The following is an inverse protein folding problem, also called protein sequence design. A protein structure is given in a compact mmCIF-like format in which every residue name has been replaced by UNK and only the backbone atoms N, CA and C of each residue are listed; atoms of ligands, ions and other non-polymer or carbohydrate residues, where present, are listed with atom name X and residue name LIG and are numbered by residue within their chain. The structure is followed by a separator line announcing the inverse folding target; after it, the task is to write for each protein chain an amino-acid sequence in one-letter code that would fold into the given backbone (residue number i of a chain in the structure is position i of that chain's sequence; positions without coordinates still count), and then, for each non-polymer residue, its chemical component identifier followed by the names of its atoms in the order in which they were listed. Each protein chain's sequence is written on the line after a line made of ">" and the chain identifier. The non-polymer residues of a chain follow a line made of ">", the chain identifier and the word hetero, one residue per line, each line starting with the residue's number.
data_IF_735851471896
#
_entry.id   IF_735851471896
#
_cell.length_a   1.000
_cell.length_b   1.000
_cell.length_c   1.000
_cell.angle_alpha   90.00
_cell.angle_beta   90.00
_cell.angle_gamma   90.00
#
_symmetry.space_group_name_H-M   'P 1'
#
loop_
_entity.id
_entity.type
_entity.pdbx_description
1 polymer ?
#
# COMPACT_ATOMS: atom_id res chain seq x y z
N UNK A 1 0.53 -0.34 -16.42
CA UNK A 1 1.26 -1.10 -15.10
C UNK A 1 1.29 -2.71 -15.53
N UNK A 2 0.22 -2.83 -16.08
CA UNK A 2 -0.13 -4.33 -16.13
C UNK A 2 0.66 -4.50 -17.94
N UNK A 3 0.51 -4.10 -18.51
CA UNK A 3 1.06 -4.32 -19.97
C UNK A 3 2.94 -4.72 -20.15
N UNK A 4 3.44 -3.91 -19.27
CA UNK A 4 4.71 -3.41 -19.34
C UNK A 4 5.38 -4.87 -18.19
N UNK A 5 4.88 -4.87 -17.14
CA UNK A 5 5.10 -6.23 -16.28
C UNK A 5 5.00 -7.25 -17.27
N UNK A 6 4.12 -7.95 -18.14
CA UNK A 6 3.94 -8.94 -18.98
C UNK A 6 4.95 -8.97 -20.10
N UNK A 7 5.17 -7.74 -20.63
CA UNK A 7 6.28 -7.45 -21.04
C UNK A 7 7.46 -7.79 -21.19
N UNK A 8 7.81 -7.59 -19.44
CA UNK A 8 9.42 -7.98 -18.90
C UNK A 8 9.45 -9.25 -18.79
N UNK A 9 8.49 -10.10 -17.93
CA UNK A 9 8.28 -11.41 -18.08
C UNK A 9 8.49 -12.42 -19.37
N UNK A 10 7.53 -11.46 -21.02
CA UNK A 10 7.97 -12.01 -21.48
C UNK A 10 9.96 -12.01 -22.15
N UNK A 11 9.98 -10.64 -21.96
CA UNK A 11 11.98 -10.72 -22.15
C UNK A 11 12.57 -11.59 -21.26
N UNK A 12 11.88 -11.88 -20.19
CA UNK A 12 12.65 -13.07 -19.26
C UNK A 12 12.62 -14.23 -19.26
N UNK A 13 11.35 -14.97 -20.17
CA UNK A 13 11.14 -16.48 -20.66
C UNK A 13 10.78 -16.90 -19.05
N UNK A 14 9.89 -15.75 -18.69
CA UNK A 14 9.12 -15.95 -17.88
C UNK A 14 7.60 -16.31 -17.49
N UNK A 15 7.21 -16.54 -18.77
CA UNK A 15 6.12 -16.59 -19.34
C UNK A 15 4.92 -17.95 -18.28
N UNK A 16 3.43 -17.85 -17.91
CA UNK A 16 2.51 -18.57 -17.13
C UNK A 16 3.13 -18.53 -15.48
N UNK A 17 4.01 -17.42 -14.64
CA UNK A 17 4.28 -17.49 -13.09
C UNK A 17 3.08 -16.69 -12.89
N UNK A 18 2.93 -15.55 -13.66
CA UNK A 18 2.03 -14.50 -13.06
C UNK A 18 1.08 -14.43 -13.81
N UNK A 19 -0.18 -14.17 -13.15
CA UNK A 19 -2.02 -14.26 -13.49
C UNK A 19 -1.73 -12.50 -13.59
N UNK A 20 -2.62 -11.51 -14.53
CA UNK A 20 -2.56 -10.55 -14.02
C UNK A 20 -4.09 -10.45 -14.48
N UNK A 21 -4.65 -9.62 -13.81
CA UNK A 21 -6.53 -9.36 -13.74
C UNK A 21 -6.49 -7.76 -13.19
N UNK A 22 -7.64 -7.04 -13.79
CA UNK A 22 -7.83 -6.31 -13.68
C UNK A 22 -9.25 -5.99 -13.15
N UNK A 23 -9.58 -5.11 -11.97
CA UNK A 23 -10.49 -4.95 -11.07
C UNK A 23 -10.53 -3.81 -10.06
N UNK A 24 -11.76 -3.85 -9.65
CA UNK A 24 -11.83 -2.55 -8.75
C UNK A 24 -11.76 -3.19 -7.41
N UNK A 25 -10.53 -2.86 -6.63
CA UNK A 25 -10.48 -3.18 -5.33
C UNK A 25 -11.32 -2.43 -4.02
N UNK A 26 -12.41 -1.08 -4.66
CA UNK A 26 -12.95 -0.47 -3.64
C UNK A 26 -14.41 -1.49 -3.53
N UNK A 27 -14.91 -2.11 -4.63
CA UNK A 27 -16.02 -3.88 -4.60
C UNK A 27 -15.17 -5.08 -4.15
N UNK A 28 -16.22 -5.78 -4.07
CA UNK A 28 -16.09 -7.27 -3.71
C UNK A 28 -15.16 -7.83 -5.14
N UNK A 29 -14.12 -8.65 -5.04
CA UNK A 29 -13.08 -8.85 -5.75
C UNK A 29 -13.86 -10.17 -6.43
N UNK A 30 -14.20 -10.95 -5.66
CA UNK A 30 -15.23 -12.42 -5.98
C UNK A 30 -16.37 -12.20 -6.49
N UNK A 31 -16.62 -11.04 -7.24
CA UNK A 31 -17.70 -10.94 -8.07
C UNK A 31 -17.22 -10.41 -9.19
N UNK A 32 -15.99 -10.00 -9.49
CA UNK A 32 -15.28 -9.56 -10.62
C UNK A 32 -14.30 -10.53 -11.32
N UNK A 33 -13.75 -11.50 -10.59
CA UNK A 33 -12.67 -11.78 -10.93
C UNK A 33 -12.96 -13.45 -10.32
N UNK A 34 -12.25 -14.42 -10.65
CA UNK A 34 -12.18 -15.74 -10.56
C UNK A 34 -10.80 -16.32 -9.84
N UNK A 35 -11.16 -16.18 -8.24
CA UNK A 35 -10.23 -16.37 -7.14
C UNK A 35 -9.99 -18.13 -7.14
N UNK A 36 -8.71 -18.76 -6.36
CA UNK A 36 -8.82 -20.07 -6.21
C UNK A 36 -9.71 -19.76 -4.77
N UNK A 37 -10.67 -20.28 -4.50
CA UNK A 37 -11.62 -21.34 -3.45
C UNK A 37 -10.84 -21.58 -2.20
N UNK A 38 -9.55 -21.67 -2.01
CA UNK A 38 -8.61 -21.26 -0.46
C UNK A 38 -8.62 -20.52 -0.30
N UNK A 39 -8.05 -19.46 -0.82
CA UNK A 39 -7.46 -18.44 -0.52
C UNK A 39 -6.20 -18.71 -0.81
N UNK A 40 -5.23 -17.49 -0.33
CA UNK A 40 -3.70 -17.36 -0.69
C UNK A 40 -3.43 -17.45 0.43
N UNK A 41 -1.69 -17.69 0.41
CA UNK A 41 -0.82 -17.93 1.58
C UNK A 41 -0.38 -16.19 2.28
N UNK A 42 -0.41 -15.76 1.18
CA UNK A 42 0.50 -13.92 1.30
C UNK A 42 -0.74 -13.31 0.77
N UNK A 43 -1.44 -12.23 1.27
CA UNK A 43 -2.14 -11.25 0.13
C UNK A 43 -1.07 -9.83 0.85
N UNK A 44 -1.10 -9.21 -0.23
CA UNK A 44 0.02 -8.11 -0.22
C UNK A 44 -0.90 -6.82 -0.91
N UNK A 45 -0.77 -5.80 0.02
CA UNK A 45 -1.59 -4.22 -0.75
C UNK A 45 -0.39 -3.33 -0.75
N UNK A 46 0.53 -3.16 -1.44
CA UNK A 46 1.13 -2.08 -1.37
C UNK A 46 0.92 -0.46 -2.02
N UNK A 47 0.54 0.28 -1.39
CA UNK A 47 0.06 1.39 -2.01
C UNK A 47 -1.40 1.25 -2.66
N UNK A 48 -1.90 0.58 -1.86
CA UNK A 48 -3.81 0.20 -2.26
C UNK A 48 -4.81 1.22 -1.58
N UNK A 49 -4.21 0.98 -0.20
CA UNK A 49 -5.03 1.47 0.45
C UNK A 49 -5.57 3.23 0.72
N UNK A 50 -4.46 3.80 0.13
CA UNK A 50 -4.00 5.00 -0.21
C UNK A 50 -5.08 5.37 -1.47
N UNK A 51 -5.73 4.86 -1.78
CA UNK A 51 -6.57 5.62 -3.36
C UNK A 51 -8.17 5.24 -3.13
N UNK A 52 -8.33 4.60 -1.50
CA UNK A 52 -9.83 4.73 -0.93
C UNK A 52 -10.23 5.85 -0.71
N UNK A 53 -11.63 6.54 -1.09
CA UNK A 53 -12.31 7.86 -1.08
C UNK A 53 -12.99 8.10 0.24
N UNK A 54 -13.23 6.93 0.48
CA UNK A 54 -14.16 6.78 1.95
C UNK A 54 -13.68 5.82 2.81
N UNK A 55 -14.37 5.76 3.87
CA UNK A 55 -14.24 4.82 5.14
C UNK A 55 -14.99 3.21 4.66
N UNK A 56 -16.18 3.63 3.71
CA UNK A 56 -16.48 2.40 2.72
C UNK A 56 -15.46 1.93 1.83
N UNK A 57 -15.22 2.61 0.96
CA UNK A 57 -14.11 2.09 -0.04
C UNK A 57 -12.84 1.17 1.31
N UNK A 58 -12.27 1.69 1.71
CA UNK A 58 -11.14 1.44 2.57
C UNK A 58 -11.62 0.09 3.36
N UNK A 59 -13.03 -0.01 3.99
CA UNK A 59 -13.04 -1.20 4.52
C UNK A 59 -13.70 -2.47 3.60
N UNK A 60 -14.17 -2.33 2.16
CA UNK A 60 -14.46 -3.26 1.02
C UNK A 60 -12.87 -3.30 0.69
N UNK A 61 -12.30 -3.09 0.67
CA UNK A 61 -10.86 -3.26 0.51
C UNK A 61 -9.74 -4.09 1.08
N UNK A 62 -10.35 -4.20 2.97
CA UNK A 62 -9.87 -4.73 3.75
C UNK A 62 -11.03 -5.92 3.64
N UNK A 63 -12.32 -5.68 3.29
CA UNK A 63 -13.03 -7.38 3.08
C UNK A 63 -12.18 -7.96 2.18
N UNK A 64 -11.76 -7.59 0.95
CA UNK A 64 -11.04 -7.95 -0.11
C UNK A 64 -9.72 -8.84 0.58
N UNK A 65 -8.74 -8.28 1.38
CA UNK A 65 -7.94 -8.85 1.90
C UNK A 65 -8.08 -10.00 2.63
N UNK A 66 -8.72 -9.91 3.33
CA UNK A 66 -9.68 -10.79 4.40
C UNK A 66 -10.08 -12.19 3.84
N UNK A 67 -10.83 -11.73 2.61
CA UNK A 67 -11.73 -13.02 1.93
C UNK A 67 -10.53 -13.61 1.21
N UNK A 68 -9.07 -12.87 1.18
CA UNK A 68 -8.44 -13.56 0.15
C UNK A 68 -7.39 -14.55 1.14
N UNK A 69 -7.09 -14.05 2.30
CA UNK A 69 -6.59 -15.41 3.01
C UNK A 69 -6.92 -16.43 3.23
N UNK A 70 -5.76 -17.62 3.14
CA UNK A 70 -5.89 -18.63 4.23
C UNK A 70 -6.42 -18.56 5.60
N UNK A 71 -6.72 -19.48 6.31
CA UNK A 71 -6.80 -19.39 7.81
C UNK A 71 -4.89 -19.64 8.14
N UNK A 72 -4.80 -18.71 8.84
CA UNK A 72 -3.08 -18.58 8.76
C UNK A 72 -1.99 -17.80 7.97
N UNK A 73 -2.64 -17.60 7.06
CA UNK A 73 -2.12 -16.61 5.95
C UNK A 73 -1.33 -15.87 6.35
N UNK A 74 -1.03 -14.77 5.47
CA UNK A 74 -0.33 -13.52 6.07
C UNK A 74 -0.76 -12.19 4.82
N UNK A 75 -0.87 -11.20 5.50
CA UNK A 75 -1.23 -9.57 5.31
C UNK A 75 0.41 -9.06 5.12
N UNK A 76 0.57 -8.56 3.77
CA UNK A 76 1.98 -7.73 3.87
C UNK A 76 1.45 -6.22 3.33
N UNK A 77 1.76 -4.90 3.46
CA UNK A 77 1.14 -3.86 3.12
C UNK A 77 1.77 -3.00 2.85
N UNK A 78 1.95 -2.20 2.63
CA UNK A 78 2.68 -0.25 2.55
C UNK A 78 1.18 0.26 2.72
N UNK A 79 1.62 1.49 3.82
CA UNK A 79 0.50 2.06 4.37
C UNK A 79 1.19 3.98 4.36
N UNK A 80 0.46 4.70 3.77
CA UNK A 80 0.89 5.78 4.78
C UNK A 80 0.64 5.81 5.86
N UNK A 81 1.47 7.55 6.81
CA UNK A 81 1.89 7.33 7.54
C UNK A 81 1.94 8.64 8.27
N UNK A 82 3.13 9.50 7.88
CA UNK A 82 2.85 10.97 7.53
C UNK A 82 3.21 11.65 6.49
N UNK A 83 1.77 12.02 6.33
CA UNK A 83 1.55 12.46 5.03
C UNK A 83 2.08 13.95 4.60
N UNK A 84 2.51 14.61 5.82
CA UNK A 84 2.78 15.89 6.38
C UNK A 84 4.45 15.91 6.46
N UNK A 85 5.19 14.64 6.43
CA UNK A 85 6.84 14.92 6.49
C UNK A 85 7.18 16.07 5.82
N UNK A 86 8.40 16.75 6.05
CA UNK A 86 9.14 17.79 5.37
C UNK A 86 9.12 17.35 4.07
N UNK A 87 10.71 16.30 3.86
CA UNK A 87 10.86 15.47 2.71
C UNK A 87 9.64 15.05 1.71
N UNK A 88 8.78 15.26 2.06
CA UNK A 88 7.89 15.29 0.96
C UNK A 88 7.38 16.23 0.02
N UNK A 89 7.95 17.61 0.50
CA UNK A 89 7.27 18.85 -0.13
C UNK A 89 8.34 19.60 -1.28
N UNK A 90 9.69 18.56 -0.86
CA UNK A 90 10.93 18.67 -1.95
C UNK A 90 11.47 17.29 -2.82
N UNK A 91 10.33 16.03 -2.13
CA UNK A 91 10.94 14.96 -3.06
C UNK A 91 11.79 14.13 -2.81
N UNK A 92 12.91 14.78 -1.93
CA UNK A 92 14.53 13.80 -1.12
C UNK A 92 14.03 12.16 -1.73
N UNK A 93 13.14 11.29 -1.44
CA UNK A 93 13.36 10.13 -1.66
C UNK A 93 12.20 9.56 -3.25
N UNK A 94 11.56 10.45 -3.81
CA UNK A 94 11.65 10.29 -5.46
C UNK A 94 10.14 10.54 -5.41
N UNK A 95 9.26 11.05 -4.33
CA UNK A 95 8.01 11.33 -4.44
C UNK A 95 7.86 12.88 -4.17
N UNK A 96 6.73 13.08 -3.95
CA UNK A 96 6.11 14.71 -3.39
C UNK A 96 4.80 14.63 -2.80
N UNK A 97 4.44 15.35 -1.66
CA UNK A 97 2.81 15.18 -1.50
C UNK A 97 2.62 16.72 -1.85
N UNK A 98 1.71 17.08 -2.15
CA UNK A 98 1.38 18.43 -2.16
C UNK A 98 -0.37 19.00 -2.26
N UNK A 99 -0.74 19.89 -2.25
CA UNK A 99 -2.28 20.38 -2.17
C UNK A 99 -2.95 19.43 -1.07
N UNK A 100 -2.34 19.26 -0.17
CA UNK A 100 -2.84 18.14 0.92
C UNK A 100 -4.50 19.03 1.53
N UNK A 101 -5.51 18.64 1.29
CA UNK A 101 -6.71 18.84 2.05
C UNK A 101 -7.33 18.16 2.60
N UNK A 102 -8.27 18.36 3.76
CA UNK A 102 -8.85 17.83 4.64
C UNK A 102 -10.23 17.03 4.45
N UNK A 103 -10.37 15.68 4.04
CA UNK A 103 -11.60 14.90 3.53
C UNK A 103 -12.77 14.75 4.98
N UNK A 104 -13.35 14.13 4.68
CA UNK A 104 -14.15 13.09 5.93
C UNK A 104 -13.24 11.73 6.08
N UNK A 105 -13.26 12.16 7.58
CA UNK A 105 -12.05 11.03 7.95
C UNK A 105 -10.54 10.68 7.42
N UNK A 106 -10.31 11.46 6.54
CA UNK A 106 -9.33 11.39 5.78
C UNK A 106 -8.45 12.71 5.09
N UNK A 107 -7.47 12.25 4.22
CA UNK A 107 -6.70 13.47 3.91
C UNK A 107 -6.35 13.07 2.27
N UNK A 108 -6.67 14.10 1.43
CA UNK A 108 -7.13 14.08 -0.06
C UNK A 108 -5.10 15.36 -0.83
N UNK A 109 -4.64 14.70 -1.65
CA UNK A 109 -3.60 15.25 -1.55
C UNK A 109 -2.56 14.59 -3.33
N UNK A 110 -2.47 15.69 -4.04
CA UNK A 110 -1.72 15.18 -5.07
C UNK A 110 -0.02 14.67 -4.92
N UNK A 111 0.30 13.58 -5.51
CA UNK A 111 0.90 12.34 -5.41
C UNK A 111 1.79 12.64 -6.49
N UNK A 112 3.17 13.26 -6.39
CA UNK A 112 4.21 13.56 -8.18
C UNK A 112 5.40 12.72 -7.89
N UNK A 113 5.78 12.08 -8.51
CA UNK A 113 6.28 10.86 -8.88
C UNK A 113 7.74 11.87 -9.59
N UNK A 114 8.80 11.85 -8.82
CA UNK A 114 10.27 12.62 -9.36
C UNK A 114 11.24 11.97 -10.26
N UNK A 115 9.88 11.22 -11.16
CA UNK A 115 10.92 10.59 -12.76
C UNK A 115 11.19 11.59 -13.72
N UNK A 116 11.51 11.60 -15.06
CA UNK A 116 11.45 12.02 -16.30
C UNK A 116 11.38 11.23 -17.41
N UNK A 117 10.05 11.21 -17.59
CA UNK A 117 9.59 13.12 -17.36
C UNK A 117 8.80 12.59 -16.01
N UNK A 118 8.49 13.47 -15.22
CA UNK A 118 7.43 13.84 -14.18
C UNK A 118 6.35 13.71 -14.39
N UNK A 119 5.44 12.62 -13.68
CA UNK A 119 4.25 12.64 -13.75
C UNK A 119 3.27 13.04 -12.07
N UNK A 120 2.44 12.99 -11.84
CA UNK A 120 1.22 13.14 -10.55
C UNK A 120 0.07 12.60 -10.96
N UNK A 121 -0.90 12.42 -10.02
CA UNK A 121 -1.76 11.81 -9.78
C UNK A 121 -2.69 12.11 -8.54
N UNK A 122 -3.69 12.13 -7.94
CA UNK A 122 -4.76 12.29 -7.23
C UNK A 122 -4.48 11.34 -5.82
N UNK A 123 -4.40 11.02 -4.71
CA UNK A 123 -4.22 10.09 -3.71
C UNK A 123 -4.71 10.79 -2.17
N UNK A 124 -5.45 9.55 -1.56
CA UNK A 124 -6.55 9.47 -0.19
C UNK A 124 -5.70 9.11 0.69
N UNK A 125 -5.81 9.39 1.73
CA UNK A 125 -5.39 8.41 3.05
C UNK A 125 -6.12 9.12 3.80
N UNK A 126 -7.13 7.62 4.38
CA UNK A 126 -7.88 7.48 5.10
C UNK A 126 -7.49 7.29 6.64
N UNK A 127 -7.87 7.96 8.06
CA UNK A 127 -7.73 7.79 9.06
C UNK A 127 -7.18 6.71 9.82
N UNK A 128 -8.17 5.53 9.64
CA UNK A 128 -7.86 4.21 9.86
C UNK A 128 -6.10 3.63 9.37
N UNK A 129 -6.80 3.85 7.78
CA UNK A 129 -5.22 3.72 7.24
C UNK A 129 -3.79 4.63 7.79
N UNK A 130 -3.87 6.06 7.66
CA UNK A 130 -2.34 6.98 7.87
C UNK A 130 -2.14 6.57 9.80
N UNK A 131 -3.05 6.65 10.22
CA UNK A 131 -2.90 6.71 12.15
C UNK A 131 -2.18 4.83 12.58
N UNK A 132 -2.51 3.89 11.41
CA UNK A 132 -2.21 2.24 11.70
C UNK A 132 -2.96 2.19 12.86
N UNK A 133 -4.09 2.72 13.07
CA UNK A 133 -4.96 1.71 13.81
C UNK A 133 -5.47 0.32 13.82
N UNK A 134 -5.04 -0.01 12.71
CA UNK A 134 -5.63 -1.43 12.20
C UNK A 134 -7.02 -2.33 12.93
N UNK A 135 -8.31 -0.71 13.08
CA UNK A 135 -9.64 -1.42 13.91
C UNK A 135 -9.80 -1.71 12.62
N UNK A 136 -10.39 -1.33 11.68
CA UNK A 136 -11.16 -2.46 10.18
C UNK A 136 -10.38 -3.84 9.70
N UNK A 137 -9.03 -3.89 9.96
CA UNK A 137 -8.18 -5.12 9.79
C UNK A 137 -8.75 -6.07 11.03
N UNK A 138 -8.68 -5.70 12.30
CA UNK A 138 -8.52 -6.61 12.86
C UNK A 138 -10.44 -6.99 13.56
N UNK A 139 -11.30 -6.06 13.18
CA UNK A 139 -12.73 -6.97 13.05
C UNK A 139 -13.11 -7.50 12.46
N UNK A 140 -12.32 -7.89 10.91
CA UNK A 140 -12.00 -8.61 9.86
C UNK A 140 -11.12 -9.79 10.08
N UNK A 141 -11.08 -10.08 11.90
CA UNK A 141 -10.20 -11.13 12.54
C UNK A 141 -8.78 -11.33 11.95
N UNK A 142 -8.16 -10.27 11.14
CA UNK A 142 -6.28 -10.12 10.88
C UNK A 142 -6.10 -9.88 12.57
N UNK A 143 -5.24 -10.45 12.43
CA UNK A 143 -3.87 -10.21 14.24
C UNK A 143 -2.53 -10.08 13.63
N UNK A 144 -1.89 -10.07 14.92
CA UNK A 144 -0.20 -10.01 14.98
C UNK A 144 0.61 -9.02 14.23
N UNK A 145 -0.27 -8.04 14.19
CA UNK A 145 -0.16 -6.48 13.44
C UNK A 145 1.65 -6.17 14.05
N UNK A 146 2.51 -5.96 12.72
CA UNK A 146 3.99 -5.89 13.18
C UNK A 146 4.06 -4.46 11.84
N UNK A 147 4.59 -3.17 12.35
CA UNK A 147 5.29 -2.73 11.32
C UNK A 147 6.93 -2.62 11.41
N UNK A 148 7.32 -3.25 10.01
CA UNK A 148 8.63 -3.12 10.08
C UNK A 148 9.06 -2.28 10.56
N UNK A 149 10.15 -2.44 11.35
CA UNK A 149 11.83 -1.79 11.44
C UNK A 149 12.16 -1.05 10.76
N UNK A 150 12.75 0.21 10.06
CA UNK A 150 13.59 0.87 8.79
C UNK A 150 14.78 1.05 9.08
N UNK A 151 15.18 1.03 10.46
CA UNK A 151 16.19 0.36 10.84
C UNK A 151 16.82 -0.05 10.45
N UNK A 152 16.03 -1.77 10.79
CA UNK A 152 16.42 -2.97 10.51
C UNK A 152 16.87 -3.66 8.88
N UNK A 153 16.43 -2.35 7.75
CA UNK A 153 16.73 -1.95 6.40
C UNK A 153 18.34 -2.02 5.52
N UNK A 154 19.03 -3.33 5.48
CA UNK A 154 19.97 -2.69 4.91
C UNK A 154 20.70 -1.31 4.37
N UNK A 155 19.74 -1.25 3.44
CA UNK A 155 20.31 0.17 2.82
C UNK A 155 19.56 1.65 3.69
N UNK A 156 19.22 1.22 4.99
CA UNK A 156 18.96 2.34 5.40
C UNK A 156 19.79 2.44 6.30
N UNK A 157 20.52 0.87 6.93
CA UNK A 157 21.64 0.86 7.66
C UNK A 157 23.27 1.35 6.98
N UNK A 158 23.03 1.25 5.25
CA UNK A 158 24.17 1.57 4.98
C UNK A 158 24.39 3.24 4.67
N UNK A 159 23.45 3.83 5.16
CA UNK A 159 23.70 5.34 5.19
C UNK A 159 22.41 6.38 5.54
N UNK A 160 22.56 6.01 7.17
CA UNK A 160 21.93 7.11 8.17
C UNK A 160 21.65 8.64 7.88
N UNK A 161 22.62 9.25 6.99
CA UNK A 161 22.65 10.68 7.13
C UNK A 161 21.36 10.64 6.03
N UNK A 162 21.17 10.34 4.59
CA UNK A 162 20.59 9.87 4.17
C UNK A 162 19.44 9.72 4.13
N UNK A 163 19.21 8.71 4.94
CA UNK A 163 17.40 8.07 5.45
C UNK A 163 17.29 9.08 6.92
N UNK A 164 18.33 9.82 7.28
CA UNK A 164 17.99 10.57 8.45
C UNK A 164 15.99 10.73 8.95
N UNK A 165 15.88 11.74 7.83
CA UNK A 165 14.27 12.06 7.74
C UNK A 165 13.52 11.38 7.64
N UNK A 166 13.32 10.28 6.84
CA UNK A 166 12.29 8.97 7.06
C UNK A 166 12.48 8.42 8.60
N UNK A 167 13.64 8.26 9.32
CA UNK A 167 13.97 7.15 10.15
C UNK A 167 12.83 8.16 10.98
N UNK A 168 13.23 9.64 11.36
CA UNK A 168 12.84 10.67 12.41
C UNK A 168 11.06 10.52 11.93
N UNK A 169 10.41 10.58 10.79
CA UNK A 169 9.36 10.73 10.35
C UNK A 169 8.81 9.92 9.10
N UNK A 170 8.40 8.75 9.74
CA UNK A 170 8.35 8.12 8.38
C UNK A 170 7.00 8.52 7.46
N UNK A 171 7.38 8.37 6.52
CA UNK A 171 5.83 9.00 5.05
C UNK A 171 5.01 7.65 4.94
N UNK A 172 5.90 6.28 4.86
CA UNK A 172 4.84 4.74 4.94
C UNK A 172 5.73 3.80 5.78
N UNK A 173 4.76 3.12 6.31
CA UNK A 173 4.88 1.84 7.38
C UNK A 173 4.64 0.68 6.35
N UNK A 174 5.44 -0.57 6.19
CA UNK A 174 5.43 -1.62 6.06
C UNK A 174 4.91 -2.28 7.16
N UNK A 175 3.54 -2.56 6.87
CA UNK A 175 2.68 -3.45 8.12
C UNK A 175 2.38 -4.93 7.55
N UNK A 176 2.82 -5.97 8.45
CA UNK A 176 2.63 -7.41 8.45
C UNK A 176 1.41 -7.56 9.39
N UNK A 177 0.42 -8.71 9.30
CA UNK A 177 -0.74 -8.85 10.12
C UNK A 177 -0.61 -10.47 9.57
N UNK A 178 -1.72 -11.16 10.45
CA UNK A 178 -1.82 -12.83 10.05
C UNK A 178 -3.80 -12.80 10.27
N UNK A 179 -3.81 -14.00 9.37
CA UNK A 179 -5.43 -14.14 9.41
C UNK A 179 -5.86 -15.25 10.33
#
# INVERSE_FOLDING_TARGET
>A
MMRAGQDIKTQLGRQGRIRWLEADVTRPLGEQLDFPQHGYDIVMANWVFDHATSMSDLKNMWENVAAGLKPGGKFIGVRAKSVRAEYMSYGKYGVTFTEIEEISNGLKYEFGCVTQPPFSFEATSMESSYSLSDDIARELGLVDFQVCRLEDAEIVKSDLEFWGDYIKDPNFGVVMARA
#
